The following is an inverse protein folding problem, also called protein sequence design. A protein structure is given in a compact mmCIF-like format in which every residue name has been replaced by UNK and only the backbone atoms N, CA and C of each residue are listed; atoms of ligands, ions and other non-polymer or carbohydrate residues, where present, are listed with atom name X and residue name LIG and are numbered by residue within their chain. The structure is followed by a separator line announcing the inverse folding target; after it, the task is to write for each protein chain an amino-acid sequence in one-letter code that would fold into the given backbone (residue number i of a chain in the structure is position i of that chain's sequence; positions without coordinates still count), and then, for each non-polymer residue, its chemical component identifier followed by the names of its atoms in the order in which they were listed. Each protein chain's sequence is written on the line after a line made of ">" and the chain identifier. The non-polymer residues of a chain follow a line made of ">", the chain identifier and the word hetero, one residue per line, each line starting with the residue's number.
data_IF_001157516880
#
_entry.id   IF_001157516880
#
_cell.length_a   1.000
_cell.length_b   1.000
_cell.length_c   1.000
_cell.angle_alpha   90.00
_cell.angle_beta   90.00
_cell.angle_gamma   90.00
#
_symmetry.space_group_name_H-M   'P 1'
#
loop_
_entity.id
_entity.type
_entity.pdbx_description
1 polymer ?
#
# COMPACT_ATOMS: atom_id res chain seq x y z
N UNK A 1 -55.39 -19.22 -58.37
CA UNK A 1 -54.47 -17.93 -58.49
C UNK A 1 -54.28 -17.34 -57.15
N UNK A 2 -53.60 -17.41 -55.72
CA UNK A 2 -53.48 -16.86 -54.79
C UNK A 2 -52.54 -17.12 -53.43
N UNK A 3 -51.05 -17.46 -54.42
CA UNK A 3 -49.93 -17.92 -53.29
C UNK A 3 -48.31 -17.47 -53.38
N UNK A 4 -48.54 -16.59 -54.72
CA UNK A 4 -47.31 -15.53 -54.72
C UNK A 4 -46.94 -14.45 -54.53
N UNK A 5 -48.32 -13.47 -53.66
CA UNK A 5 -48.21 -12.42 -52.99
C UNK A 5 -47.80 -12.03 -51.51
N UNK A 6 -48.19 -13.59 -50.95
CA UNK A 6 -47.67 -13.27 -49.31
C UNK A 6 -46.01 -13.00 -49.23
N UNK A 7 -45.37 -13.97 -49.67
CA UNK A 7 -43.40 -13.78 -49.55
C UNK A 7 -42.90 -12.76 -49.88
N UNK A 8 -43.53 -11.99 -51.24
CA UNK A 8 -42.41 -10.97 -51.74
C UNK A 8 -43.26 -9.98 -50.46
N UNK A 9 -44.42 -9.61 -49.90
CA UNK A 9 -44.55 -8.77 -48.38
C UNK A 9 -43.73 -8.73 -47.45
N UNK A 10 -43.29 -10.39 -46.65
CA UNK A 10 -42.25 -10.70 -46.21
C UNK A 10 -40.86 -9.55 -46.46
N UNK A 11 -40.42 -10.28 -47.79
CA UNK A 11 -39.16 -9.87 -47.98
C UNK A 11 -39.00 -7.99 -48.08
N UNK A 12 -39.86 -7.31 -48.51
CA UNK A 12 -40.20 -6.49 -48.69
C UNK A 12 -39.98 -5.25 -46.60
N UNK A 13 -40.50 -5.99 -45.96
CA UNK A 13 -40.32 -5.33 -44.68
C UNK A 13 -39.27 -5.94 -43.46
N UNK A 14 -38.63 -6.86 -44.17
CA UNK A 14 -37.04 -7.37 -43.67
C UNK A 14 -36.34 -6.32 -44.56
N UNK A 15 -36.26 -5.55 -45.31
CA UNK A 15 -35.14 -4.79 -46.15
C UNK A 15 -35.61 -3.67 -45.62
N UNK A 16 -36.67 -3.44 -45.24
CA UNK A 16 -37.15 -1.58 -44.84
C UNK A 16 -36.38 -1.28 -43.57
N UNK A 17 -36.72 -2.84 -42.63
CA UNK A 17 -35.92 -2.84 -40.94
C UNK A 17 -34.50 -2.51 -41.24
N UNK A 18 -33.97 -3.60 -42.16
CA UNK A 18 -32.28 -3.07 -42.10
C UNK A 18 -31.70 -1.56 -42.65
N UNK A 19 -32.91 -1.22 -43.07
CA UNK A 19 -32.69 0.02 -44.19
C UNK A 19 -33.11 1.32 -42.59
N UNK A 20 -33.46 1.19 -41.75
CA UNK A 20 -34.02 2.03 -40.48
C UNK A 20 -32.34 1.96 -39.84
N UNK A 21 -32.02 0.87 -39.82
CA UNK A 21 -30.71 0.72 -38.55
C UNK A 21 -28.93 1.62 -39.50
N UNK A 22 -29.61 1.70 -40.46
CA UNK A 22 -28.40 3.10 -41.27
C UNK A 22 -28.27 4.51 -41.17
N UNK A 23 -29.62 4.90 -40.80
CA UNK A 23 -29.92 6.39 -40.30
C UNK A 23 -30.32 6.83 -39.26
N UNK A 24 -29.71 5.90 -37.92
CA UNK A 24 -29.47 6.50 -36.74
C UNK A 24 -28.04 7.62 -36.64
N UNK A 25 -28.59 8.79 -36.78
CA UNK A 25 -27.85 10.18 -36.49
C UNK A 25 -27.07 9.56 -35.54
N UNK A 26 -25.50 9.95 -35.81
CA UNK A 26 -24.59 10.03 -34.60
C UNK A 26 -25.14 10.89 -33.38
N UNK A 27 -25.31 10.55 -32.19
CA UNK A 27 -25.33 11.95 -30.48
C UNK A 27 -23.82 12.16 -30.89
N UNK A 28 -23.70 13.62 -31.32
CA UNK A 28 -22.51 14.17 -30.98
C UNK A 28 -22.24 14.15 -29.40
N UNK A 29 -21.15 13.48 -29.08
CA UNK A 29 -20.64 13.67 -27.70
C UNK A 29 -19.40 14.93 -28.13
N UNK A 30 -19.63 16.10 -27.82
CA UNK A 30 -18.65 17.16 -27.70
C UNK A 30 -17.47 16.85 -27.16
N UNK A 31 -16.65 15.89 -27.68
CA UNK A 31 -15.08 15.92 -27.32
C UNK A 31 -14.19 17.29 -27.64
N UNK A 32 -13.90 17.62 -26.25
CA UNK A 32 -13.47 19.12 -25.62
C UNK A 32 -13.33 19.13 -24.26
N UNK A 33 -11.76 18.64 -24.39
CA UNK A 33 -11.19 18.11 -22.59
C UNK A 33 -11.40 16.88 -21.46
N UNK A 34 -10.66 16.38 -22.37
CA UNK A 34 -9.76 15.38 -21.38
C UNK A 34 -8.63 15.56 -21.50
N UNK A 35 -8.20 15.96 -19.79
CA UNK A 35 -6.78 16.06 -19.24
C UNK A 35 -6.56 14.34 -19.65
N UNK A 36 -5.20 14.20 -19.58
CA UNK A 36 -4.89 12.58 -19.47
C UNK A 36 -5.22 12.02 -18.05
N UNK A 37 -6.15 11.10 -17.79
CA UNK A 37 -6.26 10.56 -16.87
C UNK A 37 -5.39 9.43 -16.64
N UNK A 38 -4.09 9.26 -15.77
CA UNK A 38 -3.24 8.75 -15.42
C UNK A 38 -4.37 6.75 -15.39
N UNK A 39 -3.69 6.10 -16.81
CA UNK A 39 -4.02 4.84 -16.06
C UNK A 39 -4.08 4.15 -14.70
N UNK A 40 -4.88 4.54 -14.06
CA UNK A 40 -5.06 3.43 -12.60
C UNK A 40 -5.18 2.26 -13.11
N UNK A 41 -4.26 1.55 -12.22
CA UNK A 41 -4.25 0.27 -12.75
C UNK A 41 -5.32 -0.71 -12.48
N UNK A 42 -5.31 -2.08 -12.81
CA UNK A 42 -7.16 -2.93 -12.49
C UNK A 42 -6.67 -3.18 -11.20
N UNK A 43 -8.15 -2.87 -11.24
CA UNK A 43 -8.92 -2.98 -9.32
C UNK A 43 -8.04 -4.33 -8.87
N UNK A 44 -6.97 -4.26 -7.59
CA UNK A 44 -6.89 -5.11 -6.76
C UNK A 44 -8.08 -5.52 -6.26
N UNK A 45 -8.67 -6.45 -6.01
CA UNK A 45 -9.53 -7.42 -5.36
C UNK A 45 -9.37 -6.94 -3.68
N UNK A 46 -10.14 -6.26 -3.52
CA UNK A 46 -9.87 -6.09 -1.56
C UNK A 46 -8.51 -6.17 -1.26
N UNK A 47 -7.68 -5.64 -1.45
CA UNK A 47 -6.19 -6.05 -0.66
C UNK A 47 -6.71 -5.50 0.96
N UNK A 48 -6.46 -6.51 2.11
CA UNK A 48 -6.84 -6.35 3.48
C UNK A 48 -5.46 -5.29 3.79
N UNK A 49 -4.41 -4.89 2.98
CA UNK A 49 -3.41 -4.05 3.27
C UNK A 49 -2.47 -4.55 4.05
N UNK A 50 -2.07 -6.04 4.71
CA UNK A 50 -1.78 -6.95 4.84
C UNK A 50 -0.62 -7.26 4.35
N UNK A 51 1.15 -7.15 4.95
CA UNK A 51 1.97 -7.75 3.72
C UNK A 51 2.28 -9.23 3.24
N UNK A 52 1.38 -10.08 3.92
CA UNK A 52 1.46 -11.29 3.95
C UNK A 52 -0.44 -11.56 3.13
N UNK A 53 -0.82 -10.78 2.72
CA UNK A 53 -2.51 -11.16 2.44
C UNK A 53 -2.48 -12.09 1.25
N UNK A 54 -1.76 -11.52 0.25
CA UNK A 54 -1.72 -13.14 -0.74
C UNK A 54 -0.99 -14.65 -0.01
N UNK A 55 -0.91 -14.82 0.65
CA UNK A 55 -0.21 -16.40 1.61
C UNK A 55 -1.70 -16.78 2.42
N UNK A 56 -1.99 -15.24 2.45
CA UNK A 56 -3.44 -16.14 3.65
C UNK A 56 -4.81 -16.20 2.88
N UNK A 57 -4.04 -15.44 1.99
CA UNK A 57 -5.66 -15.80 0.74
C UNK A 57 -5.55 -17.08 0.11
N UNK A 58 -4.42 -17.48 -0.39
CA UNK A 58 -4.00 -18.57 -1.15
C UNK A 58 -4.14 -20.00 -0.54
N UNK A 59 -3.99 -19.65 0.98
CA UNK A 59 -4.11 -20.70 2.18
C UNK A 59 -5.67 -20.81 2.38
N UNK A 60 -6.73 -19.68 2.56
CA UNK A 60 -7.66 -19.93 2.70
C UNK A 60 -8.72 -20.50 1.49
N UNK A 61 -8.25 -19.96 0.34
CA UNK A 61 -8.80 -20.19 -1.29
C UNK A 61 -8.94 -21.57 -1.11
N UNK A 62 -7.62 -22.13 -0.69
CA UNK A 62 -7.17 -23.74 -1.34
C UNK A 62 -8.06 -24.67 -0.44
N UNK A 63 -8.50 -23.80 1.13
CA UNK A 63 -8.84 -24.91 2.14
C UNK A 63 -10.03 -25.14 2.16
N UNK A 64 -10.81 -23.90 1.37
CA UNK A 64 -12.45 -23.72 1.01
C UNK A 64 -12.67 -25.03 -0.08
N UNK A 65 -11.68 -25.26 -0.95
CA UNK A 65 -11.83 -26.39 -1.98
C UNK A 65 -11.99 -27.72 -1.51
N UNK A 66 -11.59 -27.86 0.18
CA UNK A 66 -11.90 -28.66 1.19
C UNK A 66 -13.45 -29.08 1.04
N UNK A 67 -14.61 -30.38 1.00
CA UNK A 67 -15.57 -29.84 1.23
C UNK A 67 -15.93 -30.33 3.16
N UNK A 68 -15.07 -30.92 3.65
CA UNK A 68 -15.39 -30.99 5.32
C UNK A 68 -14.78 -29.40 5.32
N UNK A 69 -13.81 -28.93 5.26
CA UNK A 69 -12.89 -27.53 5.77
C UNK A 69 -13.92 -26.59 5.54
N UNK A 70 -14.54 -26.37 4.15
CA UNK A 70 -15.71 -25.65 3.90
C UNK A 70 -16.47 -25.46 4.82
N UNK A 71 -17.33 -26.57 5.25
CA UNK A 71 -18.70 -26.91 6.13
C UNK A 71 -18.33 -26.22 7.53
N UNK A 72 -17.16 -26.45 7.95
CA UNK A 72 -16.61 -26.55 9.23
C UNK A 72 -16.10 -24.38 9.33
N UNK A 73 -15.70 -23.91 8.19
CA UNK A 73 -15.43 -22.66 8.24
C UNK A 73 -16.47 -21.48 7.86
N UNK A 74 -17.61 -22.36 7.06
CA UNK A 74 -19.02 -21.73 7.31
C UNK A 74 -19.83 -21.66 8.55
N UNK A 75 -19.82 -22.87 9.61
CA UNK A 75 -20.66 -22.42 10.57
C UNK A 75 -19.85 -22.44 11.93
N UNK A 76 -18.56 -21.80 11.69
CA UNK A 76 -17.71 -21.57 12.76
C UNK A 76 -17.95 -20.02 12.81
N UNK A 77 -18.22 -19.62 14.87
CA UNK A 77 -17.87 -18.58 14.78
C UNK A 77 -16.73 -17.72 14.94
N UNK A 78 -16.29 -16.44 14.91
CA UNK A 78 -15.24 -15.60 14.67
C UNK A 78 -14.16 -16.07 16.16
N UNK A 79 -15.26 -15.89 17.28
CA UNK A 79 -14.63 -16.74 18.61
C UNK A 79 -13.94 -17.80 18.39
N UNK A 80 -14.73 -18.63 18.07
CA UNK A 80 -14.05 -20.26 17.54
C UNK A 80 -12.96 -20.13 16.57
N UNK A 81 -12.58 -19.43 15.66
CA UNK A 81 -11.97 -18.86 14.45
C UNK A 81 -10.85 -18.37 15.40
N UNK A 82 -10.94 -17.51 16.39
CA UNK A 82 -9.64 -16.62 17.34
C UNK A 82 -8.99 -17.60 18.02
N UNK A 83 -9.63 -18.28 18.74
CA UNK A 83 -9.47 -19.36 19.29
C UNK A 83 -8.32 -20.65 19.29
N UNK A 84 -8.12 -20.67 17.62
CA UNK A 84 -7.70 -21.78 17.43
C UNK A 84 -8.21 -23.22 17.36
N UNK A 85 -9.61 -23.38 17.30
CA UNK A 85 -10.48 -24.62 17.08
C UNK A 85 -10.84 -24.91 15.51
N UNK A 86 -10.67 -24.08 14.52
CA UNK A 86 -11.02 -24.20 13.40
C UNK A 86 -9.56 -24.79 12.77
N UNK A 87 -8.31 -24.45 13.36
CA UNK A 87 -7.14 -24.64 13.19
C UNK A 87 -6.64 -25.95 13.24
N UNK A 88 -7.81 -27.02 14.06
CA UNK A 88 -7.45 -28.66 14.37
C UNK A 88 -8.04 -29.15 13.46
N UNK A 89 -9.07 -28.56 13.08
CA UNK A 89 -9.90 -29.09 11.81
C UNK A 89 -8.90 -29.40 10.66
N UNK A 90 -7.97 -29.54 10.74
CA UNK A 90 -6.87 -29.47 9.56
C UNK A 90 -6.65 -30.71 9.47
N UNK A 91 -6.60 -31.51 10.26
CA UNK A 91 -6.06 -32.69 10.43
C UNK A 91 -6.86 -33.77 9.90
N UNK A 92 -8.00 -33.08 9.67
CA UNK A 92 -8.86 -33.97 8.62
C UNK A 92 -8.94 -33.37 7.28
N UNK A 93 -8.61 -33.05 6.95
CA UNK A 93 -8.24 -32.11 5.22
C UNK A 93 -7.26 -33.50 4.52
N UNK A 94 -8.10 -33.79 3.50
CA UNK A 94 -6.94 -34.45 2.71
C UNK A 94 -6.19 -34.53 2.32
N UNK A 95 -4.83 -35.62 1.82
CA UNK A 95 -3.52 -35.30 1.75
C UNK A 95 -3.39 -34.60 0.77
N UNK A 96 -3.93 -34.26 -0.27
CA UNK A 96 -3.72 -33.63 -1.77
C UNK A 96 -3.85 -31.85 -1.15
N UNK A 97 -3.99 -31.46 0.19
CA UNK A 97 -4.57 -29.86 0.28
C UNK A 97 -3.41 -30.06 0.96
N UNK A 98 -2.97 -30.59 2.21
CA UNK A 98 -1.56 -30.54 2.68
C UNK A 98 -0.47 -30.59 1.79
N UNK A 99 -0.34 -31.48 0.99
CA UNK A 99 0.75 -31.07 -0.09
C UNK A 99 0.91 -30.03 -1.09
N UNK A 100 0.33 -29.28 -1.17
CA UNK A 100 -0.06 -27.83 -1.64
C UNK A 100 0.20 -26.41 -0.29
N UNK A 101 -0.73 -26.66 0.86
CA UNK A 101 -0.46 -26.26 2.12
C UNK A 101 0.96 -26.19 2.46
N UNK A 102 2.07 -26.71 2.25
CA UNK A 102 3.29 -27.33 2.72
C UNK A 102 4.52 -26.62 1.29
N UNK A 103 3.84 -26.63 0.00
CA UNK A 103 4.19 -25.45 -1.02
C UNK A 103 4.05 -24.28 -0.82
N UNK A 104 2.89 -23.80 -0.63
CA UNK A 104 2.38 -22.22 -0.53
C UNK A 104 3.42 -21.90 0.64
N UNK A 105 3.62 -22.86 2.00
CA UNK A 105 4.34 -22.29 3.24
C UNK A 105 5.86 -22.11 2.66
N UNK A 106 6.83 -22.89 1.57
CA UNK A 106 7.68 -23.14 0.99
C UNK A 106 8.07 -21.65 0.32
N UNK A 107 6.56 -21.42 -0.66
CA UNK A 107 7.23 -20.23 -0.93
C UNK A 107 7.31 -19.11 -0.55
N UNK A 108 5.91 -19.07 0.84
CA UNK A 108 6.03 -17.62 1.40
C UNK A 108 7.40 -17.06 2.31
N UNK A 109 7.97 -18.74 3.08
CA UNK A 109 9.49 -18.93 3.22
C UNK A 109 10.60 -17.99 2.45
N UNK A 110 10.33 -18.61 1.35
CA UNK A 110 11.14 -17.75 0.20
C UNK A 110 11.39 -17.04 0.15
N UNK A 111 10.05 -15.58 0.11
CA UNK A 111 10.09 -14.69 -0.59
C UNK A 111 10.25 -13.92 1.25
N UNK A 112 9.68 -14.37 2.66
CA UNK A 112 11.02 -14.01 3.65
C UNK A 112 12.04 -13.70 3.70
N UNK A 113 12.72 -14.76 3.09
CA UNK A 113 14.26 -15.10 3.08
C UNK A 113 14.77 -14.42 1.92
N UNK A 114 14.19 -13.92 1.42
CA UNK A 114 14.46 -12.41 0.06
C UNK A 114 14.32 -11.01 0.42
N UNK A 115 13.35 -11.07 1.42
CA UNK A 115 13.34 -9.52 1.88
C UNK A 115 14.01 -9.08 3.16
N UNK A 116 14.54 -10.34 3.72
CA UNK A 116 15.82 -10.13 4.87
C UNK A 116 16.99 -9.83 4.25
N UNK A 117 17.18 -11.04 3.33
CA UNK A 117 18.12 -10.98 2.31
C UNK A 117 18.33 -8.91 2.00
N UNK A 118 17.54 -8.61 1.01
CA UNK A 118 17.70 -7.45 0.39
C UNK A 118 18.07 -6.69 1.81
N UNK A 119 17.03 -6.48 3.05
CA UNK A 119 17.10 -5.79 4.11
C UNK A 119 18.87 -5.62 4.50
N UNK A 120 19.75 -6.86 4.93
CA UNK A 120 20.95 -6.98 5.26
C UNK A 120 21.83 -6.37 4.17
N UNK A 121 21.53 -6.70 2.76
CA UNK A 121 22.16 -6.03 1.37
C UNK A 121 22.35 -4.26 2.03
N UNK A 122 21.24 -3.76 2.23
CA UNK A 122 20.78 -2.22 2.61
C UNK A 122 21.10 -2.00 3.92
N UNK A 123 21.45 -2.46 4.81
CA UNK A 123 21.52 -1.93 6.24
C UNK A 123 22.84 -3.29 6.89
N UNK A 124 24.02 -2.63 6.90
CA UNK A 124 25.01 -3.49 7.06
C UNK A 124 25.32 -4.18 8.60
N UNK A 125 23.94 -4.83 8.99
CA UNK A 125 23.98 -5.36 10.19
C UNK A 125 24.11 -6.69 10.05
N UNK A 126 24.76 -6.82 11.85
CA UNK A 126 25.27 -8.26 11.86
C UNK A 126 24.24 -9.25 12.39
N UNK A 127 23.26 -8.79 12.10
CA UNK A 127 22.22 -10.17 12.78
C UNK A 127 21.59 -11.59 12.07
N UNK A 128 21.72 -12.44 12.67
CA UNK A 128 21.21 -13.71 11.95
C UNK A 128 19.78 -13.77 11.42
N UNK A 129 20.23 -14.10 9.77
CA UNK A 129 18.60 -14.56 9.22
C UNK A 129 17.65 -15.25 9.89
N UNK A 130 18.13 -16.10 10.92
CA UNK A 130 17.00 -16.72 11.89
C UNK A 130 16.68 -15.75 12.53
N UNK A 131 17.07 -14.84 13.49
CA UNK A 131 16.66 -13.86 14.19
C UNK A 131 15.52 -12.84 13.74
N UNK A 132 16.12 -12.51 12.60
CA UNK A 132 15.30 -11.76 11.70
C UNK A 132 14.00 -12.35 11.30
N UNK A 133 13.77 -13.77 10.92
CA UNK A 133 12.53 -14.27 10.64
C UNK A 133 11.82 -14.69 11.66
N UNK A 134 12.29 -14.33 13.16
CA UNK A 134 11.65 -14.03 14.09
C UNK A 134 10.50 -12.94 14.43
N UNK A 135 10.60 -11.86 13.36
CA UNK A 135 9.51 -10.79 12.97
C UNK A 135 8.22 -10.96 12.52
N UNK A 136 8.33 -12.55 11.58
CA UNK A 136 7.27 -12.47 11.15
C UNK A 136 6.40 -13.44 12.08
N UNK A 137 5.18 -13.31 12.74
CA UNK A 137 5.11 -14.13 13.61
C UNK A 137 3.82 -14.54 12.79
N UNK A 138 3.10 -15.03 11.82
CA UNK A 138 2.06 -15.59 11.25
C UNK A 138 2.65 -16.91 10.54
N UNK A 139 3.73 -17.19 10.69
CA UNK A 139 4.36 -18.14 10.25
C UNK A 139 5.03 -19.11 11.06
N UNK A 140 5.30 -20.62 11.33
CA UNK A 140 5.99 -21.37 12.45
C UNK A 140 7.43 -21.35 11.30
N UNK A 141 8.46 -20.54 11.81
CA UNK A 141 10.02 -20.88 10.73
C UNK A 141 10.84 -21.28 11.40
N UNK A 142 10.39 -22.40 12.27
CA UNK A 142 11.14 -23.48 12.77
C UNK A 142 11.21 -24.55 12.35
N UNK A 143 9.94 -25.09 11.74
CA UNK A 143 9.13 -25.60 10.53
C UNK A 143 9.45 -25.35 9.09
N UNK A 144 9.88 -25.18 8.84
CA UNK A 144 10.12 -24.11 7.24
C UNK A 144 9.31 -25.01 5.93
N UNK A 145 9.41 -26.60 5.72
CA UNK A 145 8.91 -27.05 5.17
C UNK A 145 7.27 -28.31 5.31
N UNK A 146 6.66 -27.91 6.05
CA UNK A 146 5.42 -28.44 6.38
C UNK A 146 4.39 -27.46 6.91
N UNK A 147 2.77 -27.33 6.52
CA UNK A 147 2.17 -26.02 7.05
C UNK A 147 1.09 -27.09 8.68
N UNK A 148 1.33 -27.14 9.51
CA UNK A 148 0.88 -27.51 10.56
C UNK A 148 -0.25 -26.72 11.13
N UNK A 149 -0.74 -27.57 11.57
CA UNK A 149 -1.73 -27.01 12.90
C UNK A 149 -1.68 -25.82 13.47
N UNK A 150 -0.82 -25.51 13.99
CA UNK A 150 0.15 -24.69 14.51
C UNK A 150 0.89 -22.91 13.41
N UNK A 151 0.78 -23.42 12.30
CA UNK A 151 1.01 -22.37 11.65
C UNK A 151 -0.45 -21.63 11.12
N UNK A 152 -1.20 -22.85 10.93
CA UNK A 152 -3.09 -22.08 10.61
C UNK A 152 -3.41 -20.95 11.52
N UNK A 153 -2.94 -21.49 13.01
CA UNK A 153 -3.25 -21.10 13.92
C UNK A 153 -2.45 -19.58 14.42
N UNK A 154 -1.22 -19.68 13.54
CA UNK A 154 -0.59 -18.30 14.16
C UNK A 154 -0.97 -17.88 12.76
N UNK A 155 -1.25 -17.93 11.32
CA UNK A 155 -1.68 -16.92 10.43
C UNK A 155 -3.21 -16.12 10.70
N UNK A 156 -3.97 -17.11 11.46
CA UNK A 156 -4.94 -16.44 12.03
C UNK A 156 -5.31 -15.69 12.43
N UNK A 157 -4.71 -16.04 13.67
CA UNK A 157 -4.12 -15.29 14.71
C UNK A 157 -3.54 -13.37 14.62
N UNK A 158 -2.88 -14.02 13.77
CA UNK A 158 -1.65 -12.49 13.40
C UNK A 158 -2.48 -11.77 12.21
N UNK A 159 -3.63 -12.38 10.99
CA UNK A 159 -4.13 -12.00 10.17
C UNK A 159 -5.21 -11.06 11.22
N UNK A 160 -5.38 -12.08 12.13
CA UNK A 160 -6.96 -11.06 12.92
C UNK A 160 -6.08 -9.94 13.84
N UNK A 161 -5.15 -10.26 14.57
CA UNK A 161 -4.54 -9.39 15.26
C UNK A 161 -4.16 -7.84 14.23
N UNK A 162 -3.71 -7.96 13.16
CA UNK A 162 -2.93 -7.04 12.58
C UNK A 162 -4.42 -6.67 11.92
N UNK A 163 -5.45 -7.07 11.20
CA UNK A 163 -6.13 -6.38 10.70
C UNK A 163 -6.82 -5.57 11.58
N UNK A 164 -6.86 -5.56 13.15
CA UNK A 164 -7.59 -5.13 14.15
C UNK A 164 -6.82 -3.93 14.25
N UNK A 165 -5.53 -4.23 14.55
CA UNK A 165 -4.26 -2.53 14.16
C UNK A 165 -4.18 -1.71 13.35
N UNK A 166 -4.51 -2.45 12.31
CA UNK A 166 -4.22 -2.18 10.56
C UNK A 166 -4.30 -0.31 10.73
N UNK A 167 -5.72 0.10 11.36
CA UNK A 167 -6.27 1.13 10.90
C UNK A 167 -5.59 1.95 12.18
N UNK A 168 -5.30 1.50 13.64
CA UNK A 168 -4.46 1.91 14.70
C UNK A 168 -2.69 2.57 14.17
N UNK A 169 -2.75 1.58 13.47
CA UNK A 169 -1.02 2.02 13.05
C UNK A 169 -1.15 2.99 11.90
N UNK A 170 -1.93 3.59 10.60
CA UNK A 170 -2.26 4.55 10.31
C UNK A 170 -2.51 5.76 11.27
N UNK A 171 -3.73 5.74 11.73
CA UNK A 171 -3.86 6.60 12.99
C UNK A 171 -2.23 7.27 13.69
N UNK A 172 -1.56 6.42 14.04
CA UNK A 172 -0.49 6.70 14.73
C UNK A 172 0.73 7.35 13.53
N UNK A 173 0.77 6.86 12.31
CA UNK A 173 1.29 7.70 11.27
C UNK A 173 1.00 9.11 11.03
N UNK A 174 -0.14 8.78 10.83
CA UNK A 174 -0.76 10.38 10.66
C UNK A 174 -0.76 11.18 11.56
N UNK A 175 -0.76 10.97 13.09
CA UNK A 175 -0.30 11.40 14.21
C UNK A 175 0.96 12.10 14.17
N UNK A 176 2.08 11.38 13.79
CA UNK A 176 3.36 11.34 13.76
C UNK A 176 3.82 12.66 12.18
N UNK A 177 2.90 12.28 11.49
CA UNK A 177 2.85 13.63 10.50
C UNK A 177 2.55 14.49 10.57
N UNK A 178 1.62 15.29 11.38
CA UNK A 178 1.16 16.24 12.11
C UNK A 178 1.94 17.10 13.05
N UNK A 179 2.89 15.83 14.27
CA UNK A 179 3.55 16.31 14.56
C UNK A 179 4.59 16.62 14.57
N UNK A 180 5.32 16.24 12.82
CA UNK A 180 6.24 16.47 11.98
C UNK A 180 6.08 17.96 11.61
N UNK A 181 5.07 18.20 10.70
CA UNK A 181 4.45 19.66 10.40
C UNK A 181 4.70 20.27 11.34
N UNK A 182 3.51 20.26 12.25
CA UNK A 182 4.22 21.48 13.33
C UNK A 182 5.33 21.81 13.49
N UNK A 183 6.00 20.70 13.97
CA UNK A 183 7.65 20.61 14.48
C UNK A 183 8.13 21.41 13.53
N UNK A 184 8.41 21.16 11.89
CA UNK A 184 8.93 21.88 10.81
C UNK A 184 8.65 23.39 11.32
N UNK A 185 7.38 23.90 11.16
CA UNK A 185 6.55 25.09 11.37
C UNK A 185 7.26 25.86 12.54
N UNK A 186 7.25 24.92 13.93
CA UNK A 186 8.19 25.79 14.73
C UNK A 186 9.89 26.08 14.80
N UNK A 187 10.07 25.18 13.72
CA UNK A 187 11.53 25.83 13.54
C UNK A 187 11.83 26.68 12.72
N UNK A 188 11.14 26.83 11.15
CA UNK A 188 11.00 27.62 10.48
C UNK A 188 10.57 29.06 11.13
N UNK A 189 9.80 29.09 11.97
CA UNK A 189 9.53 30.07 12.89
C UNK A 189 10.86 30.90 13.73
N UNK A 190 11.48 30.23 14.16
CA UNK A 190 12.35 29.81 14.90
C UNK A 190 13.74 30.74 13.92
N UNK A 191 14.05 30.21 12.93
CA UNK A 191 15.02 30.87 12.07
C UNK A 191 14.72 32.75 11.90
N UNK A 192 13.58 32.61 11.68
CA UNK A 192 12.56 34.12 11.10
C UNK A 192 13.22 35.18 12.38
N UNK A 193 12.93 36.50 11.05
CA UNK A 193 12.87 37.60 12.51
C UNK A 193 11.46 38.12 13.05
N UNK A 194 11.82 39.10 13.74
CA UNK A 194 10.17 39.11 14.18
C UNK A 194 8.88 39.71 13.67
N UNK A 195 9.35 40.39 12.28
CA UNK A 195 8.15 40.91 11.63
C UNK A 195 7.70 39.82 10.60
N UNK A 196 8.50 39.08 9.99
CA UNK A 196 8.64 38.13 9.13
C UNK A 196 8.10 36.44 10.00
N UNK A 197 8.20 36.49 11.38
CA UNK A 197 7.10 36.06 12.07
C UNK A 197 6.25 35.94 12.33
N UNK A 198 5.79 37.13 12.33
CA UNK A 198 4.60 37.79 12.50
C UNK A 198 3.52 37.68 11.30
N UNK A 199 4.20 37.83 9.72
CA UNK A 199 3.25 37.54 8.84
C UNK A 199 3.22 36.12 8.42
N UNK A 200 4.38 34.96 8.75
CA UNK A 200 4.40 33.88 8.53
C UNK A 200 3.12 33.06 9.40
N UNK A 201 2.80 33.55 10.72
CA UNK A 201 1.70 33.27 11.71
C UNK A 201 0.34 33.72 11.47
N UNK A 202 0.35 34.76 10.27
CA UNK A 202 -1.26 35.64 10.35
C UNK A 202 -1.41 34.71 8.82
N UNK A 203 -0.27 34.57 8.11
CA UNK A 203 -0.66 33.71 7.16
C UNK A 203 -1.15 31.89 7.37
N UNK A 204 -0.54 31.46 8.18
CA UNK A 204 -0.95 30.25 8.84
C UNK A 204 -2.16 30.36 9.22
N UNK A 205 -2.77 31.43 9.99
CA UNK A 205 -4.10 31.65 10.49
C UNK A 205 -5.19 31.95 9.12
N UNK A 206 -4.35 32.76 8.29
CA UNK A 206 -5.66 32.57 6.85
C UNK A 206 -5.89 31.65 6.08
N UNK A 207 -4.68 31.11 5.94
CA UNK A 207 -4.74 29.39 5.48
C UNK A 207 -5.43 28.37 6.25
N UNK A 208 -5.53 28.67 7.79
CA UNK A 208 -6.35 27.76 8.72
C UNK A 208 -8.14 27.99 8.74
N UNK A 209 -8.20 29.31 8.44
CA UNK A 209 -9.66 29.62 8.14
C UNK A 209 -9.98 29.54 6.93
N UNK A 210 -9.38 29.76 5.67
CA UNK A 210 -9.71 28.74 4.41
C UNK A 210 -10.11 28.04 4.07
N UNK A 211 -9.12 27.23 4.68
CA UNK A 211 -9.81 25.19 5.08
C UNK A 211 -11.00 24.89 5.83
N UNK A 212 -10.98 25.51 7.03
CA UNK A 212 -12.54 25.63 7.23
C UNK A 212 -13.61 26.39 7.15
N UNK A 213 -13.17 27.27 5.63
CA UNK A 213 -14.42 27.88 4.91
C UNK A 213 -14.65 26.98 4.47
N UNK A 214 -15.59 25.80 4.14
CA UNK A 214 -16.34 24.67 3.20
C UNK A 214 -17.85 24.25 3.71
N UNK A 215 -18.11 23.98 2.47
CA UNK A 215 -19.82 23.00 2.55
C UNK A 215 -19.75 22.45 3.70
N UNK A 216 -20.77 22.21 3.82
CA UNK A 216 -21.46 21.29 4.78
C UNK A 216 -21.08 19.67 4.11
N UNK A 217 -20.09 19.07 5.11
CA UNK A 217 -20.18 17.83 4.84
C UNK A 217 -21.25 16.75 6.00
N UNK A 218 -21.71 16.06 5.14
CA UNK A 218 -22.95 14.94 5.33
C UNK A 218 -22.26 14.15 6.24
N UNK A 219 -22.77 13.72 7.43
CA UNK A 219 -22.64 12.29 8.37
C UNK A 219 -22.30 11.16 7.41
N UNK A 220 -21.06 10.23 7.29
CA UNK A 220 -21.08 8.55 6.33
C UNK A 220 -21.92 8.22 6.56
N UNK A 221 -22.11 7.50 5.96
CA UNK A 221 -23.60 6.75 5.48
C UNK A 221 -24.56 7.08 5.78
N UNK A 222 -25.22 8.07 6.31
CA UNK A 222 -26.55 9.22 6.22
C UNK A 222 -27.71 9.07 5.34
N UNK A 223 -28.56 9.24 4.66
CA UNK A 223 -29.51 9.31 3.60
C UNK A 223 -29.00 10.06 2.73
N UNK A 224 -28.82 11.78 3.96
CA UNK A 224 -28.65 12.85 2.63
C UNK A 224 -27.31 12.76 2.28
N UNK A 225 -26.15 11.92 2.76
CA UNK A 225 -25.15 11.72 2.05
C UNK A 225 -24.86 10.60 0.43
N UNK A 226 -25.76 9.54 0.62
CA UNK A 226 -26.04 8.28 -0.02
C UNK A 226 -27.26 8.88 -0.95
N UNK A 227 -28.07 10.23 -1.11
CA UNK A 227 -28.87 10.64 -2.00
C UNK A 227 -27.67 11.62 -2.88
N UNK A 228 -27.04 11.97 -1.87
CA UNK A 228 -26.14 13.38 -2.82
C UNK A 228 -24.87 12.00 -3.77
N UNK A 229 -24.46 11.19 -3.53
CA UNK A 229 -23.84 10.27 -4.17
C UNK A 229 -24.78 9.66 -5.47
N UNK A 230 -25.90 9.36 -5.03
CA UNK A 230 -26.79 9.12 -6.23
C UNK A 230 -27.24 9.92 -7.25
N UNK A 231 -27.43 11.38 -6.80
CA UNK A 231 -27.60 12.52 -7.78
C UNK A 231 -26.45 12.69 -8.38
N UNK A 232 -25.60 13.26 -7.37
CA UNK A 232 -24.07 13.34 -8.41
C UNK A 232 -23.21 12.58 -9.01
N UNK A 233 -22.85 11.73 -8.80
CA UNK A 233 -22.04 10.32 -9.15
C UNK A 233 -22.91 9.62 -10.28
N UNK A 234 -24.30 9.13 -9.80
CA UNK A 234 -25.15 8.20 -10.74
C UNK A 234 -26.23 9.39 -11.61
N UNK A 235 -26.32 10.27 -11.46
CA UNK A 235 -26.91 11.24 -12.10
C UNK A 235 -28.36 11.11 -11.77
N UNK A 236 -29.24 10.27 -10.77
CA UNK A 236 -30.29 9.77 -10.42
C UNK A 236 -31.33 10.99 -9.83
N UNK A 237 -32.06 10.72 -9.81
CA UNK A 237 -33.41 11.78 -9.26
C UNK A 237 -33.74 11.64 -7.84
N UNK A 238 -32.98 12.33 -6.54
CA UNK A 238 -32.83 12.02 -5.27
C UNK A 238 -34.25 11.64 -4.77
N UNK A 239 -35.39 11.95 -5.01
CA UNK A 239 -36.61 11.72 -4.27
C UNK A 239 -36.79 9.80 -5.13
N UNK A 240 -36.73 9.96 -5.99
CA UNK A 240 -36.80 8.49 -6.49
C UNK A 240 -35.47 7.22 -5.76
N UNK A 241 -34.72 7.93 -4.56
CA UNK A 241 -33.65 7.26 -3.93
C UNK A 241 -34.00 5.49 -3.16
N UNK A 242 -33.41 4.53 -3.85
CA UNK A 242 -33.50 2.84 -3.03
C UNK A 242 -32.60 2.80 -2.81
N UNK A 243 -32.50 2.15 -1.50
CA UNK A 243 -31.16 1.88 -0.69
C UNK A 243 -30.68 0.88 -1.43
N UNK A 244 -31.53 -0.18 -1.44
CA UNK A 244 -31.39 -1.45 -2.27
C UNK A 244 -31.03 -1.48 -4.03
N UNK A 245 -31.28 -0.52 -4.36
CA UNK A 245 -30.95 0.07 -6.22
C UNK A 245 -29.70 0.48 -6.15
N UNK A 246 -29.27 1.57 -4.86
CA UNK A 246 -27.98 2.32 -4.44
C UNK A 246 -27.23 0.95 -4.85
N UNK A 247 -27.40 -0.28 -3.59
CA UNK A 247 -26.25 -1.11 -2.82
C UNK A 247 -25.79 -1.76 -3.94
N UNK A 248 -26.42 -1.93 -4.87
CA UNK A 248 -26.07 -3.00 -6.24
C UNK A 248 -25.89 -1.89 -7.81
N UNK A 249 -25.48 -0.98 -6.96
CA UNK A 249 -24.70 -0.08 -8.12
C UNK A 249 -23.85 0.32 -8.20
N UNK A 250 -23.07 0.12 -6.81
CA UNK A 250 -22.28 0.84 -5.93
C UNK A 250 -21.24 -0.60 -5.85
N UNK A 251 -21.90 -1.64 -5.50
CA UNK A 251 -21.46 -3.31 -5.25
C UNK A 251 -20.70 -3.30 -7.23
N UNK A 252 -19.89 -2.87 -7.10
CA UNK A 252 -18.72 -2.35 -8.45
C UNK A 252 -18.02 -4.05 -9.02
N UNK A 253 -18.02 -4.95 -7.69
CA UNK A 253 -17.61 -6.18 -8.69
C UNK A 253 -18.15 -7.21 -8.42
N UNK A 254 -19.78 -6.98 -8.19
CA UNK A 254 -20.34 -7.63 -8.09
C UNK A 254 -20.65 -9.12 -7.14
N UNK A 255 -19.96 -8.91 -6.18
CA UNK A 255 -19.92 -9.74 -4.98
C UNK A 255 -20.80 -10.02 -3.61
N UNK A 256 -21.68 -9.00 -4.23
CA UNK A 256 -23.03 -8.54 -2.98
C UNK A 256 -22.81 -8.56 -1.93
N UNK A 257 -21.41 -7.86 -1.61
CA UNK A 257 -20.68 -6.97 -0.37
C UNK A 257 -20.43 -5.55 -0.91
N UNK A 258 -20.42 -4.65 0.05
CA UNK A 258 -19.45 -3.41 0.17
C UNK A 258 -18.38 -3.96 0.79
N UNK A 259 -16.97 -3.56 -0.08
CA UNK A 259 -15.64 -4.26 0.51
C UNK A 259 -15.32 -2.52 0.88
N UNK A 260 -14.07 -2.07 1.69
CA UNK A 260 -13.88 -0.74 2.78
C UNK A 260 -13.51 -0.04 0.92
N UNK A 261 -12.98 -0.27 -0.05
CA UNK A 261 -12.53 0.52 -1.49
C UNK A 261 -14.46 0.94 -1.63
N UNK A 262 -14.97 0.00 -1.79
CA UNK A 262 -15.95 0.15 -2.58
C UNK A 262 -16.84 1.43 -1.74
N UNK A 263 -16.71 1.60 -0.06
CA UNK A 263 -17.37 2.25 1.47
C UNK A 263 -16.45 3.82 1.12
N UNK A 264 -14.91 3.35 0.83
CA UNK A 264 -14.16 4.64 0.45
C UNK A 264 -14.62 5.86 -0.39
N UNK A 265 -15.04 5.16 -1.67
CA UNK A 265 -15.40 5.81 -3.03
C UNK A 265 -16.63 6.49 -2.69
N UNK A 266 -17.30 6.09 -2.09
CA UNK A 266 -18.83 6.61 -1.39
C UNK A 266 -18.39 8.13 -1.02
N UNK A 267 -17.35 8.10 -0.24
CA UNK A 267 -16.99 9.56 0.58
C UNK A 267 -16.44 10.62 -0.45
N UNK A 268 -15.74 10.32 -1.62
CA UNK A 268 -15.03 11.01 -2.67
C UNK A 268 -16.01 12.13 -2.38
N UNK A 269 -16.94 12.50 -2.83
CA UNK A 269 -17.89 13.74 -3.27
C UNK A 269 -18.24 14.29 -1.56
N UNK A 270 -17.99 13.61 -0.44
CA UNK A 270 -18.39 14.73 0.56
C UNK A 270 -16.55 14.96 1.09
N UNK A 271 -15.69 14.51 0.80
CA UNK A 271 -14.29 15.25 1.28
C UNK A 271 -13.97 16.28 -0.60
N UNK A 272 -14.27 16.20 -1.16
CA UNK A 272 -14.28 16.80 -2.30
C UNK A 272 -14.77 18.60 -1.83
N UNK A 273 -15.45 18.76 -0.53
CA UNK A 273 -16.02 19.96 -0.24
C UNK A 273 -14.93 20.32 0.51
N UNK A 274 -14.06 19.63 1.10
CA UNK A 274 -13.50 20.04 2.43
C UNK A 274 -12.18 20.27 1.45
N UNK A 275 -11.44 19.20 0.88
CA UNK A 275 -9.96 19.08 0.28
C UNK A 275 -10.03 19.67 -1.15
N UNK A 276 -9.27 20.00 -1.38
CA UNK A 276 -9.39 20.62 -3.40
C UNK A 276 -7.54 20.26 -3.74
N UNK A 277 -7.16 19.19 -4.37
CA UNK A 277 -5.71 19.29 -4.95
C UNK A 277 -5.16 20.79 -5.34
N UNK A 278 -5.88 21.81 -5.63
CA UNK A 278 -5.21 22.57 -6.61
C UNK A 278 -4.93 23.51 -5.71
N UNK A 279 -5.29 23.87 -3.63
CA UNK A 279 -5.92 24.56 -3.21
C UNK A 279 -4.45 24.33 -2.02
N UNK A 280 -3.99 25.36 -1.59
CA UNK A 280 -2.65 25.37 -0.98
C UNK A 280 -2.66 24.95 0.49
N UNK A 281 -3.27 25.40 1.12
CA UNK A 281 -4.48 25.32 2.95
C UNK A 281 -4.90 23.75 2.53
N UNK A 282 -5.13 23.16 1.56
CA UNK A 282 -5.91 21.38 1.71
C UNK A 282 -4.41 20.76 2.09
N UNK A 283 -4.72 19.83 2.75
CA UNK A 283 -3.72 18.29 3.03
C UNK A 283 -4.17 17.21 2.09
N UNK A 284 -3.86 16.58 1.56
CA UNK A 284 -4.25 15.41 0.58
C UNK A 284 -4.16 14.26 1.15
N UNK A 285 -3.26 14.05 2.44
CA UNK A 285 -2.81 13.37 3.50
C UNK A 285 -3.87 13.07 4.47
N UNK A 286 -4.28 14.65 4.36
CA UNK A 286 -5.34 14.54 6.36
C UNK A 286 -6.94 14.29 5.26
N UNK A 287 -7.04 14.42 3.81
CA UNK A 287 -7.93 13.88 3.31
C UNK A 287 -8.01 12.45 3.25
N UNK A 288 -7.05 11.83 2.99
CA UNK A 288 -7.19 10.17 3.20
C UNK A 288 -7.20 9.74 4.15
N UNK A 289 -6.81 10.72 5.55
CA UNK A 289 -6.85 10.07 6.95
C UNK A 289 -8.36 10.55 7.36
N UNK A 290 -9.01 11.61 6.63
CA UNK A 290 -10.88 11.79 7.38
C UNK A 290 -11.51 10.31 6.23
N UNK A 291 -11.07 10.27 5.26
CA UNK A 291 -11.57 9.11 4.45
C UNK A 291 -11.53 7.98 5.04
N UNK A 292 -10.16 7.30 5.96
CA UNK A 292 -10.24 6.39 6.82
C UNK A 292 -11.27 6.60 8.06
N UNK A 293 -10.92 7.59 8.53
CA UNK A 293 -12.41 8.08 9.61
C UNK A 293 -13.37 7.72 9.48
N UNK A 294 -13.92 8.09 8.32
CA UNK A 294 -15.12 8.00 7.67
C UNK A 294 -15.43 6.62 7.40
N UNK A 295 -15.11 5.88 6.91
CA UNK A 295 -15.15 4.13 6.46
C UNK A 295 -14.83 3.64 7.79
N UNK A 296 -13.97 3.67 8.73
CA UNK A 296 -14.43 2.81 10.57
C UNK A 296 -15.27 2.93 10.56
N UNK A 297 -16.27 4.49 11.41
CA UNK A 297 -17.31 4.87 11.64
C UNK A 297 -18.12 3.84 11.18
N UNK A 298 -18.66 4.27 9.50
CA UNK A 298 -19.41 3.45 8.94
C UNK A 298 -19.32 1.76 9.16
N UNK A 299 -18.27 1.48 8.94
CA UNK A 299 -17.42 -0.45 9.69
C UNK A 299 -18.38 -0.84 10.82
N UNK A 300 -18.04 0.37 11.72
CA UNK A 300 -18.30 0.07 13.44
C UNK A 300 -19.71 0.11 13.46
N UNK A 301 -20.56 0.76 12.33
CA UNK A 301 -22.07 0.81 12.88
C UNK A 301 -22.98 0.17 12.28
N UNK A 302 -22.62 -0.71 11.02
CA UNK A 302 -22.95 -1.02 10.27
C UNK A 302 -22.62 -2.59 10.02
N UNK A 303 -21.38 -3.19 9.72
CA UNK A 303 -20.58 -4.15 9.96
C UNK A 303 -21.09 -5.40 11.49
N UNK A 304 -21.93 -5.50 11.34
CA UNK A 304 -22.28 -6.50 12.70
C UNK A 304 -21.89 -7.50 12.93
N UNK A 305 -21.06 -8.53 11.92
CA UNK A 305 -20.62 -9.53 12.24
C UNK A 305 -18.75 -9.38 12.23
N UNK A 306 -18.36 -8.57 12.09
CA UNK A 306 -16.99 -7.91 11.58
C UNK A 306 -15.66 -8.81 10.97
N UNK A 307 -16.48 -8.91 9.86
CA UNK A 307 -15.58 -9.29 8.50
C UNK A 307 -15.27 -8.73 7.90
N UNK A 308 -15.32 -7.14 7.91
CA UNK A 308 -14.47 -6.25 7.15
C UNK A 308 -15.37 -6.38 5.72
N UNK A 309 -16.88 -6.86 5.18
CA UNK A 309 -17.45 -6.39 4.53
C UNK A 309 -18.80 -5.95 4.98
N UNK A 310 -19.69 -5.82 4.28
CA UNK A 310 -20.94 -4.87 4.30
C UNK A 310 -21.91 -5.44 3.54
N UNK A 311 -22.64 -6.59 4.25
CA UNK A 311 -23.56 -7.13 3.49
C UNK A 311 -25.22 -6.58 2.92
N UNK A 312 -25.30 -6.68 2.03
CA UNK A 312 -27.06 -6.09 1.89
C UNK A 312 -27.90 -6.21 2.47
N UNK A 313 -27.93 -7.08 3.55
CA UNK A 313 -28.59 -7.81 4.91
C UNK A 313 -28.26 -6.08 5.86
N UNK A 314 -26.77 -6.09 6.16
CA UNK A 314 -26.39 -5.47 7.14
C UNK A 314 -26.98 -3.76 6.74
N UNK A 315 -26.44 -3.76 5.47
CA UNK A 315 -26.90 -2.20 4.80
C UNK A 315 -28.30 -1.81 4.87
N UNK A 316 -29.29 -3.47 4.27
CA UNK A 316 -30.76 -2.82 4.60
C UNK A 316 -30.92 -2.76 6.05
N UNK A 317 -30.50 -3.02 7.37
CA UNK A 317 -31.09 -3.18 8.12
C UNK A 317 -30.44 -1.66 8.80
N UNK A 318 -29.23 -1.32 8.86
CA UNK A 318 -28.49 0.27 8.86
C UNK A 318 -29.48 1.21 8.29
N UNK A 319 -30.05 1.04 7.26
CA UNK A 319 -31.00 2.23 6.86
C UNK A 319 -32.44 2.34 7.50
N UNK A 320 -32.48 1.37 8.54
CA UNK A 320 -33.93 1.38 9.56
C UNK A 320 -33.37 2.17 10.71
N UNK A 321 -32.24 2.22 10.63
CA UNK A 321 -31.72 3.03 12.36
C UNK A 321 -32.01 3.92 12.12
N UNK A 322 -32.40 5.53 13.45
CA UNK A 322 -32.56 6.53 13.43
C UNK A 322 -30.85 7.03 13.21
N UNK A 323 -30.04 6.72 13.43
CA UNK A 323 -29.12 7.03 12.86
C UNK A 323 -28.65 6.98 11.12
N UNK A 324 -28.94 6.44 10.24
CA UNK A 324 -29.51 6.65 8.76
C UNK A 324 -29.82 7.94 8.91
N UNK A 325 -30.91 8.29 9.05
CA UNK A 325 -31.80 9.76 9.07
C UNK A 325 -30.85 10.78 9.91
N UNK A 326 -29.77 10.79 10.71
CA UNK A 326 -29.13 11.68 11.17
C UNK A 326 -28.78 12.87 9.77
N UNK A 327 -28.60 14.06 10.47
CA UNK A 327 -28.60 15.42 9.74
C UNK A 327 -27.50 16.44 9.95
N UNK A 328 -26.17 15.61 11.53
CA UNK A 328 -25.53 16.28 12.19
C UNK A 328 -24.37 16.45 10.87
N UNK A 329 -23.98 17.16 10.98
CA UNK A 329 -22.43 17.48 10.29
C UNK A 329 -21.58 16.60 10.96
N UNK A 330 -20.41 16.40 10.09
CA UNK A 330 -19.49 15.41 10.02
C UNK A 330 -18.06 16.48 10.55
N UNK A 331 -17.86 15.84 11.79
CA UNK A 331 -16.23 16.60 12.62
C UNK A 331 -15.32 16.22 11.87
N UNK A 332 -14.82 17.53 11.02
CA UNK A 332 -13.46 17.28 10.46
C UNK A 332 -12.17 17.28 11.43
N UNK A 333 -11.21 16.82 10.93
CA UNK A 333 -10.24 16.71 11.62
C UNK A 333 -9.61 18.01 12.16
N UNK A 334 -9.84 19.27 11.62
CA UNK A 334 -8.83 20.46 12.01
C UNK A 334 -9.97 21.18 13.51
N UNK A 335 -10.84 20.51 13.82
CA UNK A 335 -11.88 20.86 14.93
C UNK A 335 -10.94 19.91 16.10
N UNK A 336 -10.76 19.26 15.72
CA UNK A 336 -10.32 18.23 17.00
C UNK A 336 -8.53 18.09 17.33
N UNK A 337 -8.08 18.33 18.48
CA UNK A 337 -6.59 18.45 18.42
C UNK A 337 -5.88 17.02 18.18
N UNK A 338 -4.91 16.84 17.34
CA UNK A 338 -5.07 14.68 17.72
C UNK A 338 -4.05 14.69 18.26
N UNK A 339 -2.61 15.49 18.82
CA UNK A 339 -1.75 15.24 19.86
C UNK A 339 -2.01 16.41 20.93
N UNK A 340 -1.73 16.26 21.77
CA UNK A 340 -0.99 17.29 23.27
C UNK A 340 0.30 17.46 22.73
N UNK A 341 0.80 18.90 23.63
CA UNK A 341 1.56 19.47 23.62
C UNK A 341 2.71 18.54 24.05
N UNK A 342 2.41 18.19 25.35
CA UNK A 342 3.61 17.16 25.44
C UNK A 342 3.71 15.78 25.00
N UNK A 343 3.13 15.30 23.79
CA UNK A 343 3.01 14.45 22.81
C UNK A 343 4.56 15.03 22.27
N UNK A 344 3.88 16.13 21.36
CA UNK A 344 4.64 16.42 20.58
C UNK A 344 5.95 17.21 21.38
N UNK A 345 6.26 17.76 22.54
CA UNK A 345 7.59 18.07 22.97
C UNK A 345 8.33 16.35 23.46
N UNK A 346 7.43 15.53 23.68
CA UNK A 346 8.51 14.31 23.41
C UNK A 346 9.05 13.76 22.20
N UNK A 347 8.17 13.79 21.53
CA UNK A 347 8.33 13.47 19.83
C UNK A 347 10.01 14.33 19.33
N UNK A 348 9.76 15.68 19.65
CA UNK A 348 10.79 16.89 18.98
C UNK A 348 11.99 16.29 19.78
N UNK A 349 11.77 15.83 20.91
CA UNK A 349 13.17 15.24 21.87
C UNK A 349 13.42 13.56 20.92
N UNK A 350 12.99 12.89 20.58
CA UNK A 350 13.00 11.66 19.90
C UNK A 350 13.68 11.83 18.32
N UNK A 351 12.62 13.52 17.79
CA UNK A 351 13.52 13.68 16.10
C UNK A 351 15.27 14.23 16.75
N UNK A 352 15.47 14.86 18.20
CA UNK A 352 16.44 15.34 18.41
C UNK A 352 17.44 14.11 18.53
N UNK A 353 17.36 13.29 19.36
CA UNK A 353 17.97 12.52 19.59
C UNK A 353 18.58 12.02 18.27
N UNK A 354 17.46 11.17 17.50
CA UNK A 354 17.98 10.44 16.24
C UNK A 354 18.39 11.19 15.52
N UNK A 355 18.13 12.76 15.39
CA UNK A 355 19.43 13.60 14.09
C UNK A 355 21.08 13.54 15.07
N UNK A 356 21.02 13.66 16.58
CA UNK A 356 22.80 13.65 16.93
C UNK A 356 23.73 12.07 16.69
N UNK A 357 22.10 11.40 16.72
CA UNK A 357 22.99 9.44 16.23
C UNK A 357 23.29 9.28 15.24
N UNK A 358 22.33 10.09 14.28
CA UNK A 358 22.52 10.24 12.65
C UNK A 358 24.05 10.88 12.25
N UNK A 359 24.16 11.84 13.08
CA UNK A 359 25.36 13.04 12.80
C UNK A 359 26.91 12.30 13.34
N UNK A 360 26.29 11.49 14.53
CA UNK A 360 27.72 10.24 14.53
C UNK A 360 27.95 9.47 14.12
N UNK A 361 26.89 8.55 13.29
CA UNK A 361 27.37 7.83 12.12
C UNK A 361 27.71 8.22 10.94
N UNK A 362 27.26 9.51 10.87
CA UNK A 362 27.68 10.06 9.51
C UNK A 362 29.25 10.48 9.61
N UNK A 363 29.68 11.02 10.84
CA UNK A 363 30.76 11.32 11.08
C UNK A 363 31.39 10.30 11.14
N UNK A 364 31.49 9.31 11.66
CA UNK A 364 32.44 7.58 11.64
C UNK A 364 32.37 7.50 10.16
N UNK A 365 31.05 7.38 9.28
CA UNK A 365 30.95 6.79 8.04
C UNK A 365 32.41 7.26 7.08
N UNK A 366 32.00 9.31 7.51
CA UNK A 366 33.14 10.06 6.79
C UNK A 366 34.68 9.61 6.90
N UNK A 367 34.76 9.80 8.12
CA UNK A 367 36.47 8.65 8.43
C UNK A 367 36.63 7.61 8.28
N UNK A 368 35.32 6.54 7.92
CA UNK A 368 36.11 5.27 7.82
C UNK A 368 36.38 5.61 5.60
N UNK A 369 35.40 6.49 5.00
CA UNK A 369 35.69 6.53 4.26
C UNK A 369 37.15 7.36 3.51
N UNK A 370 37.40 8.26 4.30
CA UNK A 370 39.00 8.51 4.89
C UNK A 370 40.16 7.96 4.78
N UNK A 371 39.62 6.90 5.80
CA UNK A 371 41.05 5.61 6.13
C UNK A 371 41.14 4.62 4.58
N UNK A 372 39.75 4.44 3.65
CA UNK A 372 39.84 3.86 3.04
C UNK A 372 40.30 3.99 1.63
N UNK A 373 40.25 5.66 1.78
CA UNK A 373 41.11 6.59 0.63
C UNK A 373 42.84 6.75 0.52
N UNK A 374 42.65 6.52 1.55
CA UNK A 374 44.45 6.39 2.20
C UNK A 374 44.82 4.74 2.51
N UNK A 375 44.31 3.93 2.37
CA UNK A 375 44.53 2.50 1.78
C UNK A 375 44.54 2.39 0.54
N UNK A 376 43.84 3.08 -0.19
CA UNK A 376 43.95 2.86 -1.77
C UNK A 376 44.85 3.92 -2.57
N UNK A 377 45.40 4.38 -1.74
CA UNK A 377 46.40 5.28 -2.25
C UNK A 377 47.83 4.50 -1.89
N UNK A 378 47.89 4.42 -0.77
CA UNK A 378 49.07 3.05 -0.72
C UNK A 378 49.08 2.23 -1.49
N UNK A 379 47.78 1.24 -1.54
CA UNK A 379 48.07 0.09 -2.58
C UNK A 379 48.31 0.36 -3.91
N UNK A 380 47.75 1.67 -4.22
CA UNK A 380 48.61 1.70 -5.75
C UNK A 380 49.94 2.53 -5.50
N UNK A 381 50.45 2.92 -4.59
CA UNK A 381 51.69 3.04 -4.72
C UNK A 381 52.40 1.73 -4.82
N UNK A 382 52.04 1.22 -4.12
CA UNK A 382 52.73 -0.46 -3.75
C UNK A 382 52.60 -1.17 -4.85
N UNK A 383 51.66 -1.25 -5.88
CA UNK A 383 51.28 -1.33 -7.53
C UNK A 383 52.33 -0.69 -8.41
N UNK A 384 53.00 0.25 -8.13
CA UNK A 384 53.19 1.44 -9.11
C UNK A 384 54.92 0.73 -8.81
N UNK A 385 55.30 1.03 -7.16
CA UNK A 385 56.73 0.02 -6.64
C UNK A 385 56.83 -1.44 -7.39
N UNK A 386 55.75 -2.06 -7.72
CA UNK A 386 56.06 -3.63 -7.89
C UNK A 386 56.04 -3.20 -9.81
N UNK A 387 55.99 -2.48 -9.97
CA UNK A 387 55.51 -2.49 -11.72
C UNK A 387 57.19 -1.73 -11.84
N UNK A 388 57.52 -0.98 -11.00
CA UNK A 388 59.08 -0.73 -11.69
C UNK A 388 60.05 -1.33 -11.80
N UNK A 389 59.88 -2.09 -9.89
CA UNK A 389 60.89 -3.22 -9.98
C UNK A 389 60.75 -4.10 -10.52
N UNK A 390 59.63 -4.54 -11.51
CA UNK A 390 59.48 -5.84 -12.53
C UNK A 390 60.23 -5.43 -14.00
N UNK A 391 59.88 -3.50 -14.31
CA UNK A 391 60.78 -3.51 -15.65
C UNK A 391 62.09 -3.24 -15.35
N UNK A 392 62.77 -3.33 -14.10
CA UNK A 392 63.82 -2.68 -13.62
C UNK A 392 64.93 -4.35 -13.81
N UNK A 393 64.16 -5.06 -13.13
CA UNK A 393 64.53 -6.86 -13.62
C UNK A 393 64.64 -7.07 -15.05
N UNK A 394 63.46 -7.30 -15.50
CA UNK A 394 63.36 -6.81 -17.14
C UNK A 394 64.61 -6.70 -17.56
N UNK A 395 65.22 -5.12 -17.33
CA UNK A 395 66.00 -4.35 -18.26
C UNK A 395 67.52 -5.13 -17.78
N UNK A 396 67.62 -5.76 -16.23
CA UNK A 396 68.79 -6.51 -15.80
C UNK A 396 68.92 -7.58 -16.80
N UNK A 397 67.99 -8.45 -17.04
CA UNK A 397 67.75 -9.63 -17.56
C UNK A 397 68.59 -9.54 -19.05
N UNK A 398 67.73 -8.78 -19.88
CA UNK A 398 68.13 -7.80 -21.38
C UNK A 398 69.75 -7.58 -21.16
N UNK A 399 70.15 -6.59 -20.36
CA UNK A 399 71.31 -6.50 -20.46
C UNK A 399 72.20 -7.83 -20.31
N UNK A 400 72.34 -8.45 -19.28
CA UNK A 400 73.00 -9.36 -18.36
C UNK A 400 72.90 -10.71 -20.35
N UNK A 401 71.71 -10.70 -20.87
CA UNK A 401 71.42 -11.57 -22.10
C UNK A 401 72.81 -10.76 -23.20
N UNK A 402 72.72 -9.55 -23.11
CA UNK A 402 73.25 -8.71 -24.40
C UNK A 402 74.99 -9.21 -24.17
N UNK A 403 74.70 -9.04 -22.83
CA UNK A 403 76.68 -8.99 -22.40
C UNK A 403 77.13 -10.58 -22.35
N UNK A 404 75.94 -11.81 -22.80
CA UNK A 404 76.06 -13.01 -22.33
C UNK A 404 76.66 -13.32 -24.22
N UNK A 405 75.79 -12.32 -25.12
CA UNK A 405 76.24 -12.83 -26.68
C UNK A 405 76.80 -12.09 -26.86
N UNK A 406 77.55 -10.76 -26.38
CA UNK A 406 78.91 -10.14 -26.78
C UNK A 406 79.83 -11.10 -26.37
N UNK A 407 79.94 -11.79 -25.43
CA UNK A 407 81.12 -12.69 -25.17
C UNK A 407 81.23 -13.93 -26.09
N UNK A 408 80.42 -14.65 -26.24
CA UNK A 408 80.20 -15.57 -27.55
C UNK A 408 80.61 -15.00 -28.77
N UNK A 409 80.49 -13.85 -28.76
CA UNK A 409 80.97 -12.95 -30.21
C UNK A 409 82.26 -12.91 -29.86
N UNK A 410 82.75 -12.61 -29.03
CA UNK A 410 83.95 -12.01 -28.87
C UNK A 410 85.33 -13.15 -28.89
N UNK A 411 84.86 -14.42 -28.33
CA UNK A 411 85.51 -15.83 -28.04
C UNK A 411 85.13 -16.01 -29.67
N UNK A 412 84.08 -16.10 -30.58
CA UNK A 412 84.23 -16.51 -32.00
C UNK A 412 85.23 -15.97 -32.81
N UNK A 413 85.21 -14.53 -32.38
CA UNK A 413 86.22 -13.68 -33.08
C UNK A 413 87.84 -14.22 -32.70
N UNK A 414 88.25 -14.38 -31.88
CA UNK A 414 89.51 -14.84 -31.42
C UNK A 414 90.16 -15.96 -32.25
N UNK A 415 89.13 -16.73 -32.39
CA UNK A 415 89.31 -18.28 -32.47
C UNK A 415 89.31 -18.26 -34.54
N UNK A 416 89.68 -17.63 -34.94
CA UNK A 416 89.67 -17.12 -36.21
C UNK A 416 90.63 -16.54 -36.90
#
# INVERSE_FOLDING_TARGET
>A
QMVRGKTLAHCGLVLLSLWVCIQSVPISVDKTKEKPQEELQPPQSADTGLHYDRYLREVIEFLEKDPHFKEKLKNANIDDIKHGKLSKELDFVHHNFRTKLDELKREEMNRLRMLIKAKHDIQEGNASHQALLKQFEHLNHLNPDTFEVEDLDRLIKSATKDLENFDKGRHDEFKRYEMMKEHERRERLKALNEEERKREEQHYEEMKKKHAEHPKVNHPGSEDQLKEVWQEADGLDPEDFDPKTFFKMHDTNGDGFFDESELEALFTKELEKVYNPENVEDDMVEMEEERLRMREHVMNEVDTNKDRLVSLSEFMAATKKEDFMEKDEWETLDQNPLYTEEELREYEQQLAHEENDINKKSAELQKQREELERKEEELNAQKLGLQQAVEEMERLKAQNSNVEVKRKYYIAVIVV
#
